data_IF_392228268843
#
_entry.id   IF_392228268843
#
_cell.length_a   1.000
_cell.length_b   1.000
_cell.length_c   1.000
_cell.angle_alpha   90.00
_cell.angle_beta   90.00
_cell.angle_gamma   90.00
#
_symmetry.space_group_name_H-M   'P 1'
#
loop_
_entity.id
_entity.type
_entity.pdbx_description
1 polymer ?
#
# COMPACT_ATOMS: atom_id res chain seq x y z
N UNK A 1 -13.06 14.31 -18.99
CA UNK A 1 -12.74 12.81 -18.37
C UNK A 1 -11.64 12.34 -19.77
N UNK A 2 -10.07 11.99 -19.34
CA UNK A 2 -9.73 11.53 -20.86
C UNK A 2 -10.01 9.99 -20.76
N UNK A 3 -9.51 9.63 -22.20
CA UNK A 3 -9.99 8.36 -22.59
C UNK A 3 -9.12 7.25 -22.10
N UNK A 4 -8.95 6.54 -21.96
CA UNK A 4 -8.82 5.05 -20.99
C UNK A 4 -8.42 3.76 -21.95
N UNK A 5 -7.44 3.03 -22.70
CA UNK A 5 -7.70 1.92 -23.26
C UNK A 5 -8.13 0.65 -22.14
N UNK A 6 -8.53 -0.21 -22.90
CA UNK A 6 -8.52 -1.47 -22.30
C UNK A 6 -6.93 -2.69 -22.50
N UNK A 7 -6.66 -3.10 -21.34
CA UNK A 7 -5.23 -3.96 -21.46
C UNK A 7 -5.89 -5.12 -20.77
N UNK A 8 -4.86 -5.74 -21.82
CA UNK A 8 -4.66 -7.24 -21.74
C UNK A 8 -4.15 -7.72 -20.29
N UNK A 9 -4.45 -8.70 -19.42
CA UNK A 9 -3.91 -8.46 -18.24
C UNK A 9 -3.56 -10.30 -18.44
N UNK A 10 -2.81 -10.41 -17.70
CA UNK A 10 -1.80 -11.83 -17.46
C UNK A 10 -2.78 -13.13 -18.03
N UNK A 11 -3.99 -13.20 -17.33
CA UNK A 11 -5.36 -14.46 -17.53
C UNK A 11 -5.87 -13.88 -19.03
N UNK A 12 -5.70 -12.92 -19.83
CA UNK A 12 -5.66 -12.89 -20.58
C UNK A 12 -7.44 -12.06 -21.05
N UNK A 13 -7.61 -11.45 -19.76
CA UNK A 13 -8.95 -10.53 -20.22
C UNK A 13 -8.43 -9.35 -20.19
N UNK A 14 -8.85 -8.35 -21.44
CA UNK A 14 -9.26 -7.07 -21.25
C UNK A 14 -10.10 -5.86 -20.11
N UNK A 15 -9.13 -6.01 -19.63
CA UNK A 15 -9.70 -4.89 -18.54
C UNK A 15 -9.39 -3.59 -18.90
N UNK A 16 -10.36 -2.71 -18.15
CA UNK A 16 -10.34 -0.93 -18.04
C UNK A 16 -9.92 -0.94 -16.89
N UNK A 17 -8.95 0.37 -16.39
CA UNK A 17 -8.47 0.68 -14.78
C UNK A 17 -9.63 1.05 -14.19
N UNK A 18 -9.52 0.13 -13.25
CA UNK A 18 -10.61 0.27 -11.77
C UNK A 18 -10.25 -0.39 -10.78
N UNK A 19 -10.81 0.26 -9.48
CA UNK A 19 -10.40 0.27 -8.04
C UNK A 19 -9.87 -1.29 -7.77
N UNK A 20 -11.51 -2.29 -8.07
CA UNK A 20 -11.45 -3.66 -8.06
C UNK A 20 -10.67 -4.74 -9.02
N UNK A 21 -10.21 -3.31 -10.10
CA UNK A 21 -9.30 -4.49 -10.98
C UNK A 21 -7.36 -4.36 -10.12
N UNK A 22 -7.30 -2.94 -9.38
CA UNK A 22 -6.04 -3.06 -8.97
C UNK A 22 -6.33 -3.71 -7.43
N UNK A 23 -7.49 -3.83 -6.94
CA UNK A 23 -7.55 -4.81 -5.71
C UNK A 23 -7.17 -6.10 -5.85
N UNK A 24 -7.45 -6.59 -7.32
CA UNK A 24 -7.04 -8.08 -7.57
C UNK A 24 -6.20 -7.83 -7.92
N UNK A 25 -5.35 -6.58 -8.33
CA UNK A 25 -3.75 -7.40 -8.62
C UNK A 25 -3.12 -6.97 -6.86
N UNK A 26 -3.69 -6.35 -6.34
CA UNK A 26 -2.74 -6.51 -4.84
C UNK A 26 -2.95 -7.66 -4.29
N UNK A 27 -4.00 -8.46 -4.52
CA UNK A 27 -4.32 -9.72 -3.66
C UNK A 27 -3.38 -11.26 -4.36
N UNK A 28 -2.30 -10.37 -4.80
CA UNK A 28 -1.49 -11.57 -5.09
C UNK A 28 -0.59 -11.90 -4.22
N UNK A 29 0.49 -12.65 -4.29
CA UNK A 29 1.37 -12.84 -3.24
C UNK A 29 1.50 -12.14 -2.13
N UNK A 30 1.83 -12.93 -1.06
CA UNK A 30 2.42 -12.19 0.43
C UNK A 30 3.55 -11.26 0.02
N UNK A 31 3.34 -10.25 0.59
CA UNK A 31 5.04 -8.96 1.03
C UNK A 31 6.08 -9.74 1.36
N UNK A 32 7.24 -9.67 1.31
CA UNK A 32 8.55 -9.91 1.72
C UNK A 32 8.36 -9.01 3.30
N UNK A 33 9.32 -9.12 3.89
CA UNK A 33 10.16 -8.59 4.81
C UNK A 33 10.13 -7.17 4.73
N UNK A 34 10.66 -6.81 3.26
CA UNK A 34 10.88 -5.58 2.63
C UNK A 34 9.83 -4.73 2.51
N UNK A 35 8.45 -5.39 2.75
CA UNK A 35 7.22 -4.66 2.18
C UNK A 35 7.41 -4.06 1.02
N UNK A 36 8.35 -4.45 -0.18
CA UNK A 36 8.40 -4.19 -1.49
C UNK A 36 8.04 -5.42 -2.44
N UNK A 37 6.95 -5.04 -3.18
CA UNK A 37 6.89 -5.91 -3.92
C UNK A 37 6.25 -5.33 -5.87
N UNK A 38 6.19 -6.40 -7.01
CA UNK A 38 5.43 -5.52 -7.96
C UNK A 38 4.48 -6.44 -7.73
N UNK A 39 3.48 -5.81 -8.12
CA UNK A 39 2.47 -6.72 -8.75
C UNK A 39 1.26 -5.76 -10.12
N UNK A 40 2.71 -5.75 -10.97
CA UNK A 40 2.83 -5.65 -12.33
C UNK A 40 2.23 -6.96 -12.87
N UNK A 41 1.42 -6.75 -13.74
CA UNK A 41 1.00 -7.91 -14.54
C UNK A 41 1.23 -9.29 -13.34
N UNK A 42 0.33 -9.02 -12.55
CA UNK A 42 0.00 -9.93 -11.42
C UNK A 42 -0.89 -10.93 -12.29
N UNK A 43 -0.67 -12.30 -11.49
CA UNK A 43 -1.40 -13.31 -12.38
C UNK A 43 -3.09 -13.75 -11.72
N UNK A 44 -3.56 -12.57 -10.96
CA UNK A 44 -4.90 -12.05 -10.24
C UNK A 44 -5.72 -12.14 -11.68
N UNK A 45 -6.84 -13.18 -11.94
CA UNK A 45 -7.85 -13.20 -12.12
C UNK A 45 -8.56 -11.88 -12.51
N UNK A 46 -8.74 -10.95 -13.05
CA UNK A 46 -9.38 -9.56 -12.85
C UNK A 46 -8.82 -8.55 -12.81
N UNK A 47 -6.64 -8.98 -12.71
CA UNK A 47 -6.28 -7.88 -12.11
C UNK A 47 -5.62 -6.74 -13.27
N UNK A 48 -6.09 -5.29 -12.94
CA UNK A 48 -5.27 -5.02 -14.22
C UNK A 48 -3.51 -4.71 -14.85
N UNK A 49 -3.26 -4.96 -15.36
CA UNK A 49 -2.02 -5.22 -15.83
C UNK A 49 -0.79 -4.55 -15.09
N UNK A 50 -1.37 -2.65 -15.12
CA UNK A 50 -0.47 -2.05 -14.88
C UNK A 50 -0.78 -1.40 -13.79
N UNK A 51 -0.45 -1.72 -12.74
CA UNK A 51 -0.70 -1.37 -10.80
C UNK A 51 0.54 -1.31 -10.31
N UNK A 52 0.79 -1.01 -9.00
CA UNK A 52 2.13 -0.62 -8.18
C UNK A 52 1.58 -0.02 -6.98
N UNK A 53 2.17 -0.58 -5.98
CA UNK A 53 2.42 0.28 -4.68
C UNK A 53 2.89 1.21 -4.69
N UNK A 54 2.35 2.43 -4.05
CA UNK A 54 3.83 3.57 -3.39
C UNK A 54 4.21 2.93 -2.63
N UNK A 55 5.13 3.77 -1.87
CA UNK A 55 5.94 3.71 -1.10
C UNK A 55 6.42 4.97 -0.28
N UNK A 56 6.64 4.90 1.24
CA UNK A 56 7.30 5.32 2.49
C UNK A 56 8.35 5.30 2.25
N UNK A 57 9.80 5.73 2.55
CA UNK A 57 10.60 5.61 3.34
C UNK A 57 11.12 6.20 4.16
N UNK A 58 11.14 5.93 5.51
CA UNK A 58 11.12 6.04 6.40
C UNK A 58 11.88 5.84 7.96
N UNK A 59 12.96 6.61 8.11
CA UNK A 59 13.94 6.28 9.41
C UNK A 59 13.29 5.27 10.53
N UNK A 60 14.13 4.18 10.33
CA UNK A 60 13.40 2.83 11.84
C UNK A 60 13.68 3.79 13.20
N UNK A 61 15.19 4.70 13.41
CA UNK A 61 15.37 5.31 14.44
C UNK A 61 15.97 6.65 14.08
N UNK A 62 14.57 7.66 14.54
CA UNK A 62 14.55 9.22 13.84
C UNK A 62 15.32 10.25 15.87
N UNK A 63 15.96 11.06 14.81
CA UNK A 63 16.70 11.43 15.97
C UNK A 63 15.98 13.07 16.23
N UNK A 64 14.37 13.05 15.86
CA UNK A 64 13.68 14.21 16.34
C UNK A 64 12.61 13.57 17.09
N UNK A 65 12.55 13.07 18.12
CA UNK A 65 11.30 12.20 18.30
C UNK A 65 9.81 12.93 18.59
N UNK A 66 9.46 14.20 18.28
CA UNK A 66 8.42 14.71 17.86
C UNK A 66 8.29 14.96 16.61
N UNK A 67 8.97 14.72 15.53
CA UNK A 67 8.81 14.81 14.28
C UNK A 67 8.39 12.93 13.60
N UNK A 68 9.46 12.43 14.77
CA UNK A 68 9.39 10.38 14.36
C UNK A 68 7.41 10.54 15.29
N UNK A 69 7.07 10.89 15.84
CA UNK A 69 6.04 10.79 16.64
C UNK A 69 4.54 10.70 16.26
N UNK A 70 4.92 12.10 15.45
CA UNK A 70 3.24 12.63 14.19
C UNK A 70 3.69 12.07 13.00
N UNK A 71 4.92 11.31 12.60
CA UNK A 71 4.86 10.87 11.31
C UNK A 71 4.61 9.27 11.81
N UNK A 72 4.95 8.96 12.90
CA UNK A 72 4.15 7.47 12.63
C UNK A 72 2.39 7.29 13.09
N UNK A 73 1.91 8.24 14.02
CA UNK A 73 0.47 8.38 13.93
C UNK A 73 0.04 8.74 12.60
N UNK A 74 0.64 9.62 12.14
CA UNK A 74 -0.40 9.58 10.91
C UNK A 74 0.00 8.71 9.67
N UNK A 75 1.35 7.58 9.50
CA UNK A 75 1.00 6.70 8.54
C UNK A 75 0.07 5.71 9.26
N UNK A 76 0.54 5.55 11.09
CA UNK A 76 -1.00 4.39 11.47
C UNK A 76 -2.10 4.88 10.84
N UNK A 77 -2.54 6.09 11.12
CA UNK A 77 -3.90 7.01 10.69
C UNK A 77 -3.94 6.30 8.68
N UNK A 78 -3.02 6.50 8.45
CA UNK A 78 -3.09 6.59 6.93
C UNK A 78 -3.21 5.47 6.26
N UNK A 79 -2.89 4.08 6.92
CA UNK A 79 -3.07 2.66 6.78
C UNK A 79 -4.85 2.08 7.43
N UNK A 80 -4.96 2.63 8.30
CA UNK A 80 -6.81 2.55 8.67
C UNK A 80 -7.94 3.83 8.35
N UNK A 81 -7.72 4.77 9.07
CA UNK A 81 -9.10 5.83 8.78
C UNK A 81 -9.25 6.39 7.50
N UNK A 82 -7.69 6.80 7.40
CA UNK A 82 -7.01 7.60 5.67
C UNK A 82 -7.56 6.79 4.93
N UNK A 83 -7.52 5.40 4.54
CA UNK A 83 -8.20 4.52 3.61
C UNK A 83 -9.83 4.64 2.85
N UNK A 84 -10.51 5.41 4.04
CA UNK A 84 -11.57 5.49 3.65
C UNK A 84 -11.69 6.60 2.71
N UNK A 85 -10.49 7.43 1.82
CA UNK A 85 -10.47 8.45 1.17
C UNK A 85 -9.98 7.94 0.00
N UNK A 86 -9.23 6.80 -0.29
CA UNK A 86 -8.74 6.60 -1.50
C UNK A 86 -9.41 6.16 -2.86
N UNK A 87 -10.90 5.68 -2.33
CA UNK A 87 -11.69 5.42 -3.38
C UNK A 87 -12.14 7.02 -4.47
N UNK A 88 -11.96 8.11 -3.60
CA UNK A 88 -12.30 9.41 -4.40
C UNK A 88 -11.54 9.82 -4.59
N UNK A 89 -10.22 9.16 -4.54
CA UNK A 89 -8.92 9.71 -5.44
C UNK A 89 -8.59 8.70 -5.79
N UNK A 90 -9.34 7.15 -7.18
CA UNK A 90 -9.42 6.74 -7.73
C UNK A 90 -8.37 5.39 -7.05
N UNK A 91 -7.88 5.51 -5.41
CA UNK A 91 -6.81 4.26 -5.61
C UNK A 91 -7.47 3.34 -4.58
N UNK A 92 -7.04 2.25 -4.73
CA UNK A 92 -6.95 1.41 -4.38
C UNK A 92 -6.85 0.93 -3.12
N UNK A 93 -7.85 0.70 -1.46
CA UNK A 93 -7.31 0.59 -0.54
C UNK A 93 -6.42 -0.59 -0.56
N UNK A 94 -5.24 -0.63 0.52
CA UNK A 94 -4.19 -1.50 0.79
C UNK A 94 -4.94 -3.10 1.57
N UNK A 95 -5.33 -4.04 0.95
CA UNK A 95 -5.22 -5.44 1.49
C UNK A 95 -4.86 -5.51 2.91
N UNK A 96 -6.21 -5.90 3.94
CA UNK A 96 -5.84 -6.13 5.39
C UNK A 96 -4.56 -7.19 5.46
N UNK A 97 -4.34 -7.71 4.68
CA UNK A 97 -3.10 -8.50 4.92
C UNK A 97 -1.92 -7.47 4.80
N UNK A 98 -1.66 -6.58 4.01
CA UNK A 98 -0.47 -5.70 3.79
C UNK A 98 -0.61 -4.82 4.77
N UNK A 99 -2.27 -4.15 5.42
CA UNK A 99 -2.16 -3.13 6.56
C UNK A 99 -1.64 -4.09 8.01
N UNK A 100 -1.62 -5.31 8.12
CA UNK A 100 -1.22 -5.90 9.33
C UNK A 100 0.06 -6.30 9.05
N UNK A 101 0.74 -6.09 7.96
CA UNK A 101 2.61 -6.43 8.19
C UNK A 101 3.49 -4.68 8.26
N UNK A 102 2.39 -3.75 7.18
CA UNK A 102 2.52 -2.56 7.86
C UNK A 102 2.28 -1.87 9.33
N UNK A 103 2.17 -1.94 10.09
CA UNK A 103 1.42 -2.18 11.18
C UNK A 103 2.58 -2.62 12.12
N UNK A 104 3.24 -3.92 12.37
CA UNK A 104 4.02 -4.59 12.86
C UNK A 104 5.37 -4.10 12.21
N UNK A 105 5.57 -3.37 11.24
CA UNK A 105 7.17 -2.36 10.78
C UNK A 105 6.56 -1.05 11.84
N UNK A 106 5.70 -0.62 11.95
CA UNK A 106 5.61 0.55 11.85
C UNK A 106 6.24 1.01 13.63
N UNK A 107 5.44 -0.49 14.65
CA UNK A 107 5.58 -0.63 15.90
C UNK A 107 7.16 -1.15 15.88
N UNK A 108 8.06 -1.12 15.01
CA UNK A 108 9.46 -0.91 15.01
C UNK A 108 10.00 0.57 14.99
N UNK A 109 9.26 1.41 14.42
CA UNK A 109 9.96 2.46 14.71
C UNK A 109 10.28 3.61 16.31
N UNK A 110 11.28 3.79 15.93
CA UNK A 110 11.89 4.33 17.58
C UNK A 110 13.08 6.03 17.05
N UNK A 111 12.99 6.39 18.33
CA UNK A 111 13.72 7.49 18.41
C UNK A 111 14.61 6.70 19.64
N UNK A 112 15.80 6.72 19.63
CA UNK A 112 16.91 5.79 20.64
C UNK A 112 16.23 4.65 20.94
N UNK A 113 16.14 4.51 22.68
CA UNK A 113 15.29 3.75 23.04
C UNK A 113 14.14 3.55 22.82
N UNK A 114 13.32 5.34 22.51
CA UNK A 114 12.09 5.26 22.95
C UNK A 114 11.01 4.70 21.77
N UNK A 115 10.18 3.91 21.45
CA UNK A 115 9.09 3.37 20.51
C UNK A 115 8.11 4.92 20.47
N UNK A 116 7.89 4.72 19.04
CA UNK A 116 7.50 5.49 18.65
C UNK A 116 5.71 5.53 18.38
N UNK A 117 5.30 4.34 18.49
CA UNK A 117 3.69 3.89 18.74
C UNK A 117 3.85 3.14 20.06
N UNK A 118 2.81 2.56 20.46
CA UNK A 118 2.37 1.82 21.45
C UNK A 118 2.53 -0.06 21.10
#
# INVERSE_FOLDING_TARGET
>A
KLEVAALKNKSGEFLKPSIDAITAAAAGEALPDSLTTSITDSPGKGAYPISSYSYLLVYEDTKDTTKGEALAKFMWWAIHDGQKLAADLHYAPLPDAVVKQVEARLKQLKSGEKKLLP
#
